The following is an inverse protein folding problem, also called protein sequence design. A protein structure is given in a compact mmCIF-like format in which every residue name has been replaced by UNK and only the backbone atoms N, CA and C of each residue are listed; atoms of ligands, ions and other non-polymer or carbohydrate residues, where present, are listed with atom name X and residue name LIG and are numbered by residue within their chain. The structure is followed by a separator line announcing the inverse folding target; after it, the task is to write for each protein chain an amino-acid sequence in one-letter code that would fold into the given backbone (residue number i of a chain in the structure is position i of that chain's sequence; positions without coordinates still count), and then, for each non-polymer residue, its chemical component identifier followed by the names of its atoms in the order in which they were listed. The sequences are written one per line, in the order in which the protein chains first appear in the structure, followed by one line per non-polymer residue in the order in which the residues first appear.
data_IF_377672613821
#
_entry.id   IF_377672613821
#
_cell.length_a   1.000
_cell.length_b   1.000
_cell.length_c   1.000
_cell.angle_alpha   90.00
_cell.angle_beta   90.00
_cell.angle_gamma   90.00
#
_symmetry.space_group_name_H-M   'P 1'
#
loop_
_entity.id
_entity.type
_entity.pdbx_description
1 polymer ?
#
# COMPACT_ATOMS: atom_id res chain seq x y z
N UNK A 1 14.84 -2.29 -24.36
CA UNK A 1 15.51 -1.59 -23.67
C UNK A 1 15.33 -0.85 -22.49
N UNK A 2 15.99 -1.32 -21.42
CA UNK A 2 16.05 -1.23 -19.89
C UNK A 2 15.90 0.47 -19.49
N UNK A 3 15.32 1.14 -18.93
CA UNK A 3 15.42 2.46 -18.17
C UNK A 3 15.54 2.22 -16.61
N UNK A 4 16.30 2.66 -15.81
CA UNK A 4 15.58 2.70 -14.00
C UNK A 4 15.94 4.09 -13.66
N UNK A 5 14.95 4.46 -13.22
CA UNK A 5 14.31 5.78 -12.26
C UNK A 5 14.24 5.18 -11.01
N UNK A 6 15.51 6.14 -10.43
CA UNK A 6 15.48 5.96 -8.60
C UNK A 6 15.20 7.61 -7.80
N UNK A 7 14.35 7.68 -7.74
CA UNK A 7 13.78 8.80 -6.93
C UNK A 7 13.13 8.48 -5.63
N UNK A 8 13.68 9.49 -4.68
CA UNK A 8 14.14 9.20 -3.32
C UNK A 8 12.81 8.01 -2.66
N UNK A 9 11.39 8.24 -3.17
CA UNK A 9 10.45 7.60 -2.69
C UNK A 9 10.49 6.04 -3.14
N UNK A 10 10.87 6.17 -4.42
CA UNK A 10 10.67 4.38 -5.34
C UNK A 10 11.48 4.45 -6.15
N UNK A 11 11.55 3.23 -6.01
CA UNK A 11 12.86 2.35 -7.74
C UNK A 11 11.81 2.05 -8.67
N UNK A 12 12.16 2.56 -10.10
CA UNK A 12 11.05 2.18 -11.22
C UNK A 12 12.31 1.79 -12.11
N UNK A 13 11.78 0.58 -12.77
CA UNK A 13 12.28 -0.03 -13.99
C UNK A 13 11.30 -0.22 -15.03
N UNK A 14 11.55 0.45 -16.23
CA UNK A 14 10.81 0.34 -17.48
C UNK A 14 11.62 -0.62 -18.47
N UNK A 15 10.70 -1.86 -19.10
CA UNK A 15 10.96 -2.81 -20.05
C UNK A 15 10.35 -2.30 -21.03
N UNK A 16 10.94 -2.15 -22.18
CA UNK A 16 10.24 -1.58 -23.65
C UNK A 16 10.21 -3.29 -24.36
N UNK A 17 9.19 -3.55 -24.64
CA UNK A 17 9.13 -4.69 -26.05
C UNK A 17 8.75 -6.06 -25.77
N UNK A 18 8.04 -5.43 -24.66
CA UNK A 18 7.69 -7.47 -23.69
C UNK A 18 6.17 -7.52 -24.34
N UNK A 19 6.05 -8.76 -24.80
CA UNK A 19 4.55 -9.21 -24.82
C UNK A 19 3.77 -9.46 -24.12
N UNK A 20 2.45 -9.37 -24.41
CA UNK A 20 1.07 -9.68 -23.58
C UNK A 20 1.64 -10.99 -22.53
N UNK A 21 2.09 -12.25 -23.30
CA UNK A 21 1.82 -13.85 -23.30
C UNK A 21 3.63 -13.07 -22.00
N UNK A 22 4.30 -13.25 -21.95
CA UNK A 22 5.35 -12.83 -21.30
C UNK A 22 4.88 -11.86 -20.11
N UNK A 23 3.91 -10.80 -19.85
CA UNK A 23 4.10 -10.23 -18.78
C UNK A 23 3.04 -11.18 -18.42
N UNK A 24 2.07 -11.97 -18.90
CA UNK A 24 1.07 -13.10 -17.94
C UNK A 24 2.34 -13.94 -17.30
N UNK A 25 3.17 -14.28 -18.28
CA UNK A 25 4.10 -15.74 -17.50
C UNK A 25 4.35 -15.16 -16.18
N UNK A 26 4.68 -13.77 -16.42
CA UNK A 26 5.89 -13.04 -15.39
C UNK A 26 4.54 -12.82 -14.47
N UNK A 27 3.61 -12.49 -14.14
CA UNK A 27 2.28 -12.53 -13.48
C UNK A 27 1.85 -14.20 -12.76
N UNK A 28 1.94 -14.64 -13.42
CA UNK A 28 1.80 -16.20 -13.08
C UNK A 28 3.42 -16.50 -11.86
N UNK A 29 4.48 -16.53 -11.98
CA UNK A 29 5.54 -16.82 -11.82
C UNK A 29 5.49 -15.95 -10.25
N UNK A 30 5.78 -14.53 -10.19
CA UNK A 30 5.62 -14.08 -9.27
C UNK A 30 4.49 -13.76 -8.13
N UNK A 31 3.37 -14.33 -8.81
CA UNK A 31 2.50 -14.20 -7.39
C UNK A 31 1.49 -13.64 -6.85
N UNK A 32 1.34 -13.00 -6.02
CA UNK A 32 -0.14 -12.12 -5.22
C UNK A 32 0.68 -11.51 -4.10
N UNK A 33 2.40 -11.80 -3.65
CA UNK A 33 2.38 -11.54 -2.19
C UNK A 33 4.14 -10.43 -2.65
N UNK A 34 3.52 -9.74 -3.89
CA UNK A 34 4.67 -9.30 -4.47
C UNK A 34 4.89 -8.13 -3.43
N UNK A 35 6.15 -7.48 -3.13
CA UNK A 35 6.64 -6.04 -2.56
C UNK A 35 6.58 -5.13 -3.85
N UNK A 36 6.38 -5.57 -5.19
CA UNK A 36 6.77 -4.61 -6.18
C UNK A 36 5.39 -4.24 -7.14
N UNK A 37 4.91 -3.91 -7.64
CA UNK A 37 3.84 -3.09 -8.20
C UNK A 37 4.21 -3.30 -9.77
N UNK A 38 3.56 -4.12 -10.61
CA UNK A 38 3.58 -3.51 -12.08
C UNK A 38 2.44 -3.63 -12.95
N UNK A 39 3.03 -2.61 -13.71
CA UNK A 39 2.29 -2.26 -14.80
C UNK A 39 2.40 -2.32 -16.42
N UNK A 40 1.19 -2.66 -17.28
CA UNK A 40 1.75 -2.83 -18.65
C UNK A 40 0.92 -2.09 -19.69
N UNK A 41 1.47 -1.46 -20.17
CA UNK A 41 1.02 -0.85 -21.70
C UNK A 41 1.45 -0.90 -22.66
N UNK A 42 0.93 -1.44 -24.11
CA UNK A 42 1.53 -1.20 -25.39
C UNK A 42 2.88 -1.69 -25.52
N UNK A 43 3.00 -2.81 -24.65
CA UNK A 43 4.65 -3.51 -24.43
C UNK A 43 5.53 -2.91 -23.62
N UNK A 44 4.76 -2.17 -22.86
CA UNK A 44 6.06 -1.39 -21.86
C UNK A 44 5.58 -1.81 -20.54
N UNK A 45 6.26 -2.92 -19.59
CA UNK A 45 6.45 -3.20 -18.64
C UNK A 45 6.62 -2.22 -17.71
N UNK A 46 6.09 -1.39 -16.86
CA UNK A 46 6.26 -0.80 -15.40
C UNK A 46 6.77 -1.88 -14.38
N UNK A 47 7.86 -1.62 -13.70
CA UNK A 47 7.91 -2.42 -12.69
C UNK A 47 8.48 -1.22 -11.32
N UNK A 48 7.37 -0.86 -10.30
CA UNK A 48 8.07 -0.40 -9.17
C UNK A 48 7.89 -0.74 -7.98
N UNK A 49 9.35 -0.45 -7.29
CA UNK A 49 9.43 -1.10 -5.43
C UNK A 49 9.39 0.13 -4.91
N UNK A 50 7.81 0.41 -3.99
CA UNK A 50 8.20 0.95 -3.32
C UNK A 50 8.95 0.93 -2.35
N UNK A 51 9.63 2.30 -1.64
CA UNK A 51 10.52 1.92 -0.53
C UNK A 51 9.80 1.24 0.34
N UNK A 52 10.48 0.56 1.40
CA UNK A 52 9.75 -0.04 2.49
C UNK A 52 9.61 0.82 3.48
N UNK A 53 10.34 2.28 3.76
CA UNK A 53 10.07 3.48 4.31
C UNK A 53 8.74 3.71 4.33
N UNK A 54 8.27 3.90 3.46
CA UNK A 54 7.20 4.63 2.54
C UNK A 54 5.79 3.60 3.19
N UNK A 55 6.05 2.32 2.84
CA UNK A 55 4.95 1.06 3.04
C UNK A 55 5.11 1.04 4.46
N UNK A 56 5.88 1.28 5.33
CA UNK A 56 5.77 1.42 6.47
C UNK A 56 5.16 2.42 8.06
N UNK A 57 5.68 3.59 7.05
CA UNK A 57 5.14 4.98 7.57
C UNK A 57 3.36 4.91 7.52
N UNK A 58 2.59 3.69 6.38
CA UNK A 58 1.59 4.11 6.16
C UNK A 58 1.14 3.15 7.17
N UNK A 59 1.71 2.31 8.06
CA UNK A 59 1.48 1.09 9.22
C UNK A 59 1.87 1.61 10.25
N UNK A 60 2.70 2.75 10.46
CA UNK A 60 3.08 3.41 11.53
C UNK A 60 2.28 4.76 12.07
N UNK A 61 1.75 5.28 10.85
CA UNK A 61 0.44 6.38 11.12
C UNK A 61 -0.92 5.22 11.28
N UNK A 62 -1.14 4.21 10.99
CA UNK A 62 -2.17 3.51 11.19
C UNK A 62 -2.48 3.35 12.83
N UNK A 63 -1.23 2.68 13.38
CA UNK A 63 -0.94 2.73 14.59
C UNK A 63 -1.16 3.88 15.31
N UNK A 64 -0.26 4.55 14.86
CA UNK A 64 -0.48 6.18 15.53
C UNK A 64 -1.79 7.01 16.02
N UNK A 65 -2.86 6.07 14.70
CA UNK A 65 -4.17 6.95 15.05
C UNK A 65 -5.25 5.98 15.46
N UNK A 66 -4.47 5.24 15.67
CA UNK A 66 -5.13 3.99 16.98
C UNK A 66 -5.15 3.82 17.77
N UNK A 67 -3.49 4.38 18.41
CA UNK A 67 -3.21 4.67 19.87
C UNK A 67 -3.91 6.56 20.24
N UNK A 68 -3.87 7.10 19.62
CA UNK A 68 -4.80 8.47 19.43
C UNK A 68 -5.86 8.30 19.75
N UNK A 69 -6.61 7.73 18.95
CA UNK A 69 -8.56 6.87 19.12
C UNK A 69 -8.50 6.35 20.34
N UNK A 70 -7.68 5.48 20.57
CA UNK A 70 -7.96 4.95 22.31
C UNK A 70 -7.61 5.61 23.29
N UNK A 71 -6.66 6.25 23.49
CA UNK A 71 -5.97 7.53 24.07
C UNK A 71 -7.24 8.39 24.55
N UNK A 72 -7.83 9.30 23.80
CA UNK A 72 -8.66 10.18 23.21
C UNK A 72 -10.16 9.71 24.04
N UNK A 73 -10.32 8.37 23.97
CA UNK A 73 -11.69 7.83 24.37
C UNK A 73 -11.59 7.30 25.81
N UNK A 74 -10.17 7.22 26.39
CA UNK A 74 -9.93 6.89 27.66
C UNK A 74 -10.02 7.84 28.52
N UNK A 75 -9.55 8.91 28.01
CA UNK A 75 -9.77 10.81 28.77
C UNK A 75 -11.29 10.96 28.70
N UNK A 76 -12.00 10.73 27.63
CA UNK A 76 -13.63 10.55 27.31
C UNK A 76 -14.73 9.85 28.76
N UNK A 77 -13.62 9.01 29.47
CA UNK A 77 -14.52 7.92 30.12
C UNK A 77 -14.47 8.96 31.88
N UNK A 78 -14.68 10.11 31.69
CA UNK A 78 -15.35 10.67 32.59
C UNK A 78 -16.03 11.06 32.22
N UNK A 79 -17.24 10.50 31.82
CA UNK A 79 -18.93 10.35 31.79
C UNK A 79 -19.66 10.56 30.63
N UNK A 80 -19.68 9.92 29.39
CA UNK A 80 -19.95 9.22 28.34
C UNK A 80 -20.61 8.11 28.46
N UNK A 81 -21.61 7.35 28.14
CA UNK A 81 -21.91 6.11 28.29
C UNK A 81 -21.56 5.56 26.67
N UNK A 82 -21.19 4.28 26.40
CA UNK A 82 -20.46 3.29 25.44
C UNK A 82 -22.07 3.33 24.15
N UNK A 83 -21.13 3.84 23.27
CA UNK A 83 -22.49 3.31 22.02
C UNK A 83 -21.18 3.46 21.13
N UNK A 84 -20.57 2.45 20.21
CA UNK A 84 -20.54 2.74 18.85
C UNK A 84 -18.70 2.60 18.32
N UNK A 85 -18.01 1.26 19.30
CA UNK A 85 -16.78 0.98 18.68
C UNK A 85 -16.55 0.56 17.20
N UNK A 86 -17.24 0.54 17.14
CA UNK A 86 -17.16 -0.49 15.88
C UNK A 86 -17.34 0.28 14.35
N UNK A 87 -17.64 1.72 14.26
CA UNK A 87 -17.85 2.55 13.56
C UNK A 87 -16.51 2.52 12.73
N UNK A 88 -15.50 3.55 13.38
CA UNK A 88 -13.86 4.09 13.51
C UNK A 88 -12.99 3.15 12.86
N UNK A 89 -12.97 1.79 13.24
CA UNK A 89 -12.00 1.12 12.37
C UNK A 89 -12.46 0.53 10.99
N UNK A 90 -14.08 0.53 11.03
CA UNK A 90 -14.34 0.09 9.42
C UNK A 90 -14.54 1.29 8.28
N UNK A 91 -14.35 2.38 9.24
CA UNK A 91 -14.35 3.73 8.03
C UNK A 91 -12.96 3.57 7.66
N UNK A 92 -11.95 3.44 8.75
CA UNK A 92 -10.96 3.29 8.05
C UNK A 92 -10.32 2.29 7.52
N UNK A 93 -10.72 0.98 7.57
CA UNK A 93 -10.93 0.20 6.37
C UNK A 93 -11.49 0.04 5.42
N UNK A 94 -12.46 0.97 5.56
CA UNK A 94 -13.01 0.93 3.57
C UNK A 94 -12.65 2.07 3.10
N UNK A 95 -11.42 3.00 3.90
CA UNK A 95 -10.99 3.89 3.09
C UNK A 95 -9.48 3.06 2.34
N UNK A 96 -9.33 1.94 2.66
CA UNK A 96 -8.43 1.47 2.40
C UNK A 96 -8.15 0.00 0.87
N UNK A 97 -9.51 -0.49 1.38
CA UNK A 97 -9.96 -1.18 -0.25
C UNK A 97 -10.31 -0.65 -1.31
#
# INVERSE_FOLDING_TARGET
MLATSSTGAEQRTVLHNISWETFEALLRETGSGRGSRFAYEDGTLEIMAPLFAHENLKIQFRRFIVVIVEETNRKGRKGRKERNKRNILQAILDCYM
#
